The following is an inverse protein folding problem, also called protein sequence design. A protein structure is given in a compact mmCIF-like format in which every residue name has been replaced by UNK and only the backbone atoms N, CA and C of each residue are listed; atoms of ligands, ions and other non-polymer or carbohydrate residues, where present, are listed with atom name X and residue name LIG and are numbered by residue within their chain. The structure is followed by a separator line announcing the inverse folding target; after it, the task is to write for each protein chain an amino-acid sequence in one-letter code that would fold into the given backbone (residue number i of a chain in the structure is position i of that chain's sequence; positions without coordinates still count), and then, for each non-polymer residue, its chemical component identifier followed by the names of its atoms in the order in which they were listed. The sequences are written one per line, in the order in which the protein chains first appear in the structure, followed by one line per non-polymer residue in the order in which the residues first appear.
data_IF_349957810594
#
_entry.id   IF_349957810594
#
_cell.length_a   1.000
_cell.length_b   1.000
_cell.length_c   1.000
_cell.angle_alpha   90.00
_cell.angle_beta   90.00
_cell.angle_gamma   90.00
#
_symmetry.space_group_name_H-M   'P 1'
#
loop_
_entity.id
_entity.type
_entity.pdbx_description
1 polymer ?
#
# COMPACT_ATOMS: atom_id res chain seq x y z
N UNK A 1 25.60 14.62 -18.29
CA UNK A 1 23.99 14.01 -18.76
C UNK A 1 22.99 13.10 -18.12
N UNK A 2 23.94 12.26 -16.90
CA UNK A 2 23.52 11.34 -16.36
C UNK A 2 22.53 11.91 -15.22
N UNK A 3 23.21 13.41 -14.76
CA UNK A 3 22.29 13.62 -13.27
C UNK A 3 21.01 14.48 -13.56
N UNK A 4 21.04 14.95 -15.01
CA UNK A 4 20.04 15.43 -15.74
C UNK A 4 18.59 14.13 -16.15
N UNK A 5 19.16 13.48 -16.48
CA UNK A 5 17.90 12.22 -16.77
C UNK A 5 17.71 11.83 -15.21
N UNK A 6 18.52 10.89 -14.71
CA UNK A 6 17.92 11.18 -13.19
C UNK A 6 17.22 11.79 -12.51
N UNK A 7 17.27 13.32 -12.64
CA UNK A 7 16.27 14.47 -12.18
C UNK A 7 15.29 14.41 -13.03
N UNK A 8 14.68 14.58 -13.85
CA UNK A 8 13.89 14.52 -14.88
C UNK A 8 12.95 13.19 -14.80
N UNK A 9 13.80 11.74 -15.00
CA UNK A 9 12.95 10.98 -14.19
C UNK A 9 12.40 11.18 -13.15
N UNK A 10 13.16 11.30 -12.33
CA UNK A 10 12.50 11.36 -10.57
C UNK A 10 11.18 12.35 -10.36
N UNK A 11 11.29 13.82 -10.99
CA UNK A 11 10.43 14.67 -11.39
C UNK A 11 8.86 13.70 -12.53
N UNK A 12 9.43 13.44 -13.38
CA UNK A 12 8.39 12.30 -14.19
C UNK A 12 7.94 11.60 -13.23
N UNK A 13 8.39 10.68 -12.38
CA UNK A 13 7.86 9.55 -11.58
C UNK A 13 6.36 10.68 -10.25
N UNK A 14 6.84 11.62 -10.11
CA UNK A 14 6.37 12.36 -9.08
C UNK A 14 5.07 12.80 -9.65
N UNK A 15 5.39 13.40 -10.84
CA UNK A 15 4.24 13.99 -11.62
C UNK A 15 3.01 12.41 -11.82
N UNK A 16 3.66 11.26 -12.57
CA UNK A 16 2.92 10.14 -13.05
C UNK A 16 2.21 9.90 -11.62
N UNK A 17 2.95 9.98 -10.14
CA UNK A 17 2.19 9.49 -9.30
C UNK A 17 0.82 10.59 -8.75
N UNK A 18 1.46 11.51 -9.05
CA UNK A 18 -0.03 12.69 -8.81
C UNK A 18 -1.05 12.80 -9.65
N UNK A 19 -0.64 12.82 -11.38
CA UNK A 19 -1.62 12.32 -12.60
C UNK A 19 -2.48 11.44 -12.20
N UNK A 20 -1.59 9.96 -12.01
CA UNK A 20 -2.60 8.94 -11.53
C UNK A 20 -2.79 7.94 -10.43
N UNK A 21 -2.78 8.81 -9.61
CA UNK A 21 -3.21 8.40 -7.76
C UNK A 21 -4.02 7.22 -7.75
N UNK A 22 -4.88 7.43 -8.63
CA UNK A 22 -5.96 5.84 -8.82
C UNK A 22 -5.13 4.87 -8.80
N UNK A 23 -4.36 4.51 -9.59
CA UNK A 23 -3.25 3.29 -9.35
C UNK A 23 -2.88 3.05 -8.46
N UNK A 24 -2.56 4.20 -7.39
CA UNK A 24 -1.00 3.89 -6.52
C UNK A 24 -2.32 3.79 -4.82
N UNK A 25 -3.15 2.88 -5.51
CA UNK A 25 -4.42 2.71 -4.08
C UNK A 25 -4.29 4.27 -3.51
N UNK A 26 -4.46 5.10 -4.06
CA UNK A 26 -4.85 6.21 -2.68
C UNK A 26 -5.96 5.93 -1.73
N UNK A 27 -7.00 5.53 -1.72
CA UNK A 27 -7.97 5.05 -1.67
C UNK A 27 -7.54 3.85 -0.54
N UNK A 28 -7.43 4.76 1.13
CA UNK A 28 -7.35 3.34 2.05
C UNK A 28 -9.09 2.58 2.46
N UNK A 29 -8.75 1.91 3.01
CA UNK A 29 -9.90 0.98 3.19
C UNK A 29 -10.39 1.68 5.16
N UNK A 30 -11.39 1.50 4.90
CA UNK A 30 -12.00 1.92 6.40
C UNK A 30 -12.01 0.83 7.50
N UNK A 31 -11.86 0.80 8.50
CA UNK A 31 -11.18 0.18 9.29
C UNK A 31 -12.02 -1.28 9.11
N UNK A 32 -13.52 -1.00 9.49
CA UNK A 32 -14.54 -1.85 9.20
C UNK A 32 -14.33 -2.91 7.68
N UNK A 33 -14.10 -2.01 6.44
CA UNK A 33 -13.51 -2.78 5.22
C UNK A 33 -12.50 -3.78 5.53
N UNK A 34 -11.27 -3.25 5.74
CA UNK A 34 -10.18 -3.57 6.19
C UNK A 34 -10.16 -4.89 7.60
N UNK A 35 -10.86 -4.91 8.44
CA UNK A 35 -11.43 -6.44 9.25
C UNK A 35 -12.19 -7.38 8.20
N UNK A 36 -12.85 -6.93 7.17
CA UNK A 36 -13.55 -7.65 6.50
C UNK A 36 -12.44 -8.19 5.11
N UNK A 37 -11.57 -7.38 4.93
CA UNK A 37 -10.71 -7.67 4.17
C UNK A 37 -9.90 -9.29 4.64
N UNK A 38 -9.40 -8.74 6.09
CA UNK A 38 -8.55 -9.90 6.34
C UNK A 38 -8.79 -11.08 6.96
N UNK A 39 -10.61 -10.94 6.77
CA UNK A 39 -11.97 -12.40 7.44
C UNK A 39 -11.79 -13.25 6.26
N UNK A 40 -12.02 -12.53 4.97
CA UNK A 40 -11.85 -12.76 3.50
C UNK A 40 -10.82 -13.44 3.23
N UNK A 41 -9.93 -13.35 3.40
CA UNK A 41 -8.04 -14.31 2.97
C UNK A 41 -8.37 -15.11 4.38
N UNK A 42 -8.75 -14.99 5.57
CA UNK A 42 -8.66 -16.28 6.01
C UNK A 42 -9.70 -16.86 5.74
N UNK A 43 -11.01 -16.78 5.55
CA UNK A 43 -11.49 -17.79 4.74
C UNK A 43 -10.91 -18.50 3.58
N UNK A 44 -10.31 -17.85 3.00
CA UNK A 44 -10.32 -18.47 1.16
C UNK A 44 -8.36 -19.25 1.35
N UNK A 45 -7.58 -18.87 2.76
CA UNK A 45 -6.92 -19.84 3.12
C UNK A 45 -7.47 -21.12 3.97
N UNK A 46 -8.60 -21.08 4.21
CA UNK A 46 -9.13 -22.48 4.63
C UNK A 46 -8.45 -22.49 6.38
N UNK A 47 -8.58 -21.30 6.74
CA UNK A 47 -8.12 -21.26 8.03
C UNK A 47 -9.18 -20.83 9.62
N UNK A 48 -10.57 -20.57 8.85
CA UNK A 48 -11.61 -20.73 9.50
C UNK A 48 -12.24 -21.83 10.18
N UNK A 49 -12.33 -21.88 11.57
CA UNK A 49 -12.93 -22.79 12.26
C UNK A 49 -13.69 -23.70 12.28
N UNK A 50 -14.67 -23.07 11.25
CA UNK A 50 -15.98 -23.77 10.79
C UNK A 50 -16.11 -23.90 9.13
N UNK A 51 -16.55 -24.80 8.72
CA UNK A 51 -16.80 -24.95 7.20
C UNK A 51 -17.55 -24.36 6.85
N UNK A 52 -17.79 -22.97 6.50
CA UNK A 52 -18.43 -21.77 5.64
C UNK A 52 -18.74 -22.65 4.47
N UNK A 53 -20.09 -22.62 3.85
CA UNK A 53 -20.38 -23.08 2.87
C UNK A 53 -20.32 -22.02 1.52
N UNK A 54 -18.55 -21.61 1.61
CA UNK A 54 -18.50 -20.56 0.56
C UNK A 54 -18.13 -21.48 -0.88
N UNK A 55 -18.23 -20.99 -1.61
CA UNK A 55 -17.99 -21.93 -3.02
C UNK A 55 -16.39 -20.91 -3.47
N UNK A 56 -15.63 -22.00 -2.86
CA UNK A 56 -14.12 -21.19 -2.72
C UNK A 56 -13.66 -21.85 -3.91
N UNK A 57 -13.84 -20.95 -5.45
CA UNK A 57 -13.62 -21.95 -6.60
C UNK A 57 -12.29 -21.59 -6.95
N UNK A 58 -11.61 -21.02 -6.38
CA UNK A 58 -10.04 -20.47 -7.12
C UNK A 58 -9.29 -19.78 -6.49
N UNK A 59 -7.94 -19.73 -6.22
CA UNK A 59 -6.86 -19.04 -5.52
C UNK A 59 -6.91 -17.59 -6.51
N UNK A 60 -7.50 -17.52 -6.92
CA UNK A 60 -7.52 -15.77 -8.03
C UNK A 60 -8.45 -15.15 -7.46
N UNK A 61 -9.29 -15.68 -6.70
CA UNK A 61 -10.47 -15.14 -5.16
C UNK A 61 -10.08 -14.56 -4.03
N UNK A 62 -8.72 -14.74 -3.92
CA UNK A 62 -8.29 -14.27 -2.82
C UNK A 62 -7.68 -12.84 -3.06
N UNK A 63 -7.56 -12.33 -4.42
CA UNK A 63 -7.07 -10.79 -4.93
C UNK A 63 -8.65 -9.96 -5.21
N UNK A 64 -9.74 -10.80 -4.75
CA UNK A 64 -11.04 -10.09 -5.17
C UNK A 64 -11.33 -9.90 -3.50
N UNK A 65 -10.85 -10.41 -2.37
CA UNK A 65 -10.96 -10.01 -1.27
C UNK A 65 -10.47 -8.20 -0.88
N UNK A 66 -9.56 -7.36 -1.95
CA UNK A 66 -9.36 -6.31 -2.13
C UNK A 66 -10.68 -5.48 -2.87
N UNK A 67 -11.43 -6.15 -3.39
CA UNK A 67 -12.47 -5.57 -3.90
C UNK A 67 -13.68 -5.64 -3.58
N UNK A 68 -13.91 -3.77 -2.92
CA UNK A 68 -15.32 -4.04 -1.88
C UNK A 68 -16.42 -4.15 -2.83
N UNK A 69 -17.07 -4.45 -3.92
CA UNK A 69 -17.93 -5.04 -4.79
C UNK A 69 -17.91 -6.12 -4.51
N UNK A 70 -16.81 -7.12 -4.11
CA UNK A 70 -16.70 -8.38 -3.93
C UNK A 70 -17.12 -8.53 -2.29
N UNK A 71 -16.70 -7.79 -1.50
CA UNK A 71 -17.17 -7.64 0.26
C UNK A 71 -18.55 -7.86 0.18
N UNK A 72 -19.07 -6.76 -0.62
CA UNK A 72 -20.56 -6.92 -0.33
C UNK A 72 -21.18 -7.62 -1.03
N UNK A 73 -21.12 -8.13 -2.04
CA UNK A 73 -21.96 -8.85 -2.85
C UNK A 73 -22.14 -10.56 -1.78
N UNK A 74 -20.62 -10.77 -1.16
CA UNK A 74 -21.05 -11.89 -0.61
C UNK A 74 -20.92 -11.69 0.79
N UNK A 75 -21.17 -10.86 1.25
CA UNK A 75 -21.65 -10.24 2.58
C UNK A 75 -20.71 -10.43 3.93
N UNK A 76 -19.53 -10.32 3.14
CA UNK A 76 -18.21 -10.79 4.10
C UNK A 76 -17.99 -9.42 5.01
N UNK A 77 -18.76 -7.99 4.38
CA UNK A 77 -19.13 -6.41 4.85
C UNK A 77 -19.42 -6.96 6.34
N UNK A 78 -20.00 -7.67 6.60
CA UNK A 78 -20.71 -8.40 8.22
C UNK A 78 -19.42 -8.54 9.02
N UNK A 79 -18.46 -9.21 8.57
CA UNK A 79 -17.51 -9.77 9.61
C UNK A 79 -16.52 -8.36 9.90
N UNK A 80 -16.46 -6.98 9.04
CA UNK A 80 -15.90 -5.85 9.69
C UNK A 80 -16.71 -5.86 10.95
N UNK A 81 -15.36 -6.58 12.27
CA UNK A 81 -14.87 -5.03 13.43
C UNK A 81 -14.97 -6.41 14.56
N UNK A 82 -13.82 -6.82 14.62
CA UNK A 82 -13.34 -6.41 16.21
C UNK A 82 -12.35 -5.62 16.34
N UNK A 83 -12.85 -4.52 17.17
CA UNK A 83 -12.02 -3.27 17.57
C UNK A 83 -10.58 -4.11 18.49
N UNK A 84 -9.78 -3.48 17.98
CA UNK A 84 -8.38 -3.54 18.47
C UNK A 84 -7.41 -4.67 19.65
N UNK A 85 -8.52 -5.55 20.04
CA UNK A 85 -7.87 -5.65 20.94
C UNK A 85 -8.31 -7.77 21.98
N UNK A 86 -9.51 -7.62 21.33
CA UNK A 86 -10.15 -9.30 22.33
C UNK A 86 -11.04 -10.10 21.15
N UNK A 87 -10.66 -11.37 20.95
CA UNK A 87 -11.14 -12.84 20.90
C UNK A 87 -11.63 -13.14 19.47
N UNK A 88 -12.20 -11.82 18.72
CA UNK A 88 -13.05 -12.03 18.01
C UNK A 88 -13.21 -12.03 16.23
N UNK A 89 -12.25 -12.99 16.46
CA UNK A 89 -11.82 -13.71 14.96
C UNK A 89 -12.63 -14.85 14.23
N UNK A 90 -12.60 -14.89 13.03
CA UNK A 90 -12.98 -16.17 12.53
C UNK A 90 -12.25 -17.42 12.96
N UNK A 91 -10.99 -17.52 13.25
CA UNK A 91 -10.35 -18.52 13.83
C UNK A 91 -11.38 -19.46 15.11
N UNK A 92 -12.09 -18.48 15.94
CA UNK A 92 -12.58 -18.64 16.94
C UNK A 92 -13.85 -19.54 16.21
N UNK A 93 -14.18 -20.37 16.81
CA UNK A 93 -15.28 -21.76 16.66
C UNK A 93 -16.84 -21.01 16.48
N UNK A 94 -17.16 -20.23 17.47
CA UNK A 94 -18.30 -19.56 18.08
C UNK A 94 -18.81 -18.04 16.96
N UNK A 95 -17.48 -17.51 16.69
CA UNK A 95 -16.87 -16.32 16.02
C UNK A 95 -17.88 -17.04 14.42
N UNK A 96 -17.25 -17.60 13.95
CA UNK A 96 -17.20 -18.93 12.74
C UNK A 96 -18.63 -19.49 12.73
N UNK A 97 -19.03 -19.67 13.66
CA UNK A 97 -20.43 -20.94 13.34
C UNK A 97 -21.67 -19.47 13.75
N UNK A 98 -21.64 -18.30 14.05
CA UNK A 98 -22.16 -17.04 14.05
C UNK A 98 -22.08 -16.57 12.81
N UNK A 99 -21.06 -16.76 12.00
CA UNK A 99 -20.91 -16.19 10.53
C UNK A 99 -21.58 -17.05 9.90
N UNK A 100 -21.62 -18.43 10.39
CA UNK A 100 -22.13 -19.45 9.11
C UNK A 100 -23.75 -19.28 8.85
N UNK A 101 -23.80 -18.84 9.78
CA UNK A 101 -25.85 -18.91 10.51
C UNK A 101 -25.94 -17.24 9.28
N UNK A 102 -25.46 -16.13 9.73
CA UNK A 102 -25.85 -15.30 8.87
C UNK A 102 -25.66 -15.08 7.27
N UNK A 103 -24.93 -16.67 6.61
CA UNK A 103 -24.51 -16.86 5.84
C UNK A 103 -25.70 -17.74 4.68
N UNK A 104 -26.61 -18.23 5.95
CA UNK A 104 -27.63 -19.10 6.13
C UNK A 104 -29.00 -18.48 5.98
N UNK A 105 -28.70 -16.98 6.40
CA UNK A 105 -30.30 -15.62 6.80
C UNK A 105 -30.57 -16.59 7.98
N UNK A 106 -29.78 -17.55 8.74
CA UNK A 106 -30.27 -17.59 10.36
C UNK A 106 -29.78 -16.32 11.51
N UNK A 107 -30.80 -16.20 12.31
CA UNK A 107 -31.44 -15.29 13.34
C UNK A 107 -29.32 -15.74 14.44
N UNK A 108 -28.61 -14.65 14.96
CA UNK A 108 -27.35 -14.74 15.71
C UNK A 108 -27.65 -14.03 16.72
N UNK A 109 -27.47 -14.33 18.09
CA UNK A 109 -27.32 -13.77 18.98
C UNK A 109 -26.07 -13.22 19.65
N UNK A 110 -26.05 -11.96 18.96
CA UNK A 110 -24.40 -11.85 19.27
C UNK A 110 -25.12 -10.50 20.79
N UNK A 111 -25.26 -10.91 21.88
CA UNK A 111 -24.90 -10.67 22.93
C UNK A 111 -24.53 -11.77 23.89
N UNK A 112 -24.54 -13.03 23.41
CA UNK A 112 -24.29 -14.35 24.10
C UNK A 112 -22.54 -13.83 24.62
N UNK A 113 -22.19 -14.52 25.64
CA UNK A 113 -21.14 -13.98 26.29
C UNK A 113 -19.95 -14.48 25.66
N UNK A 114 -19.89 -15.64 24.83
CA UNK A 114 -18.75 -15.85 23.45
C UNK A 114 -18.62 -15.13 22.02
N UNK A 115 -19.93 -14.21 21.94
CA UNK A 115 -20.39 -13.39 20.91
C UNK A 115 -19.86 -11.67 21.05
N UNK A 116 -20.17 -11.36 22.32
CA UNK A 116 -20.22 -9.97 23.01
C UNK A 116 -18.84 -9.12 22.68
N UNK A 117 -19.32 -7.96 21.95
CA UNK A 117 -18.35 -7.31 21.60
C UNK A 117 -17.68 -7.69 19.81
N UNK A 118 -18.05 -9.46 19.57
CA UNK A 118 -17.96 -9.40 18.08
C UNK A 118 -18.64 -8.86 17.15
N UNK A 119 -20.23 -8.83 17.51
CA UNK A 119 -20.80 -7.35 16.37
C UNK A 119 -20.18 -6.28 16.49
N UNK A 120 -19.57 -5.98 15.79
CA UNK A 120 -19.19 -4.28 15.48
C UNK A 120 -20.50 -3.41 14.78
N UNK A 121 -20.49 -2.30 14.28
CA UNK A 121 -21.37 -1.54 13.44
C UNK A 121 -21.86 -1.50 12.28
N UNK A 122 -22.90 -2.28 11.85
CA UNK A 122 -23.04 -2.62 10.02
C UNK A 122 -22.38 -1.26 10.01
N UNK A 123 -22.22 -1.03 8.49
CA UNK A 123 -21.49 -0.33 7.92
C UNK A 123 -23.21 0.41 7.41
N UNK A 124 -23.58 1.79 7.24
CA UNK A 124 -25.16 2.03 6.57
C UNK A 124 -24.87 1.96 5.16
N UNK A 125 -25.71 1.16 4.42
CA UNK A 125 -25.41 1.70 3.11
C UNK A 125 -25.17 2.18 2.27
N UNK A 126 -25.06 3.93 3.40
CA UNK A 126 -24.57 5.09 2.84
C UNK A 126 -23.06 5.39 2.71
N UNK A 127 -22.70 4.49 3.79
CA UNK A 127 -21.33 4.56 3.76
C UNK A 127 -20.52 4.35 2.86
N UNK A 128 -18.94 5.39 2.89
CA UNK A 128 -18.41 4.95 1.97
C UNK A 128 -17.55 4.14 2.51
N UNK A 129 -16.79 2.65 1.89
CA UNK A 129 -15.90 1.43 2.31
C UNK A 129 -14.61 2.35 2.30
N UNK A 130 -14.45 3.34 1.98
CA UNK A 130 -13.18 3.76 1.52
C UNK A 130 -13.09 5.41 2.58
N UNK A 131 -11.94 5.41 3.33
CA UNK A 131 -11.55 6.84 4.07
C UNK A 131 -11.47 7.45 3.14
N UNK A 132 -12.38 8.50 3.11
CA UNK A 132 -12.47 9.71 2.61
C UNK A 132 -11.13 10.71 2.65
N UNK A 133 -11.17 10.55 3.87
CA UNK A 133 -10.06 11.77 5.40
C UNK A 133 -8.35 11.37 4.67
N UNK A 134 -7.98 10.30 5.11
CA UNK A 134 -6.50 10.15 4.84
C UNK A 134 -5.96 8.71 3.21
N UNK A 135 -5.54 9.16 2.51
CA UNK A 135 -4.51 8.28 1.69
C UNK A 135 -4.15 6.98 2.65
N UNK A 136 -3.77 6.06 1.42
CA UNK A 136 -3.63 4.65 1.85
C UNK A 136 -1.92 4.85 2.48
N UNK A 137 -1.52 4.42 3.33
CA UNK A 137 -0.01 4.51 3.95
C UNK A 137 0.82 3.85 2.57
N UNK A 138 0.34 2.95 1.95
CA UNK A 138 1.37 2.58 0.52
C UNK A 138 1.58 4.12 -0.21
N UNK A 139 0.57 4.75 -0.32
CA UNK A 139 -0.10 5.65 -1.48
C UNK A 139 1.27 7.11 -0.31
N UNK A 140 1.04 7.82 0.74
CA UNK A 140 1.83 8.24 2.03
C UNK A 140 3.13 8.19 1.35
N UNK A 141 3.47 6.73 1.27
CA UNK A 141 4.70 6.54 1.68
C UNK A 141 5.62 6.59 0.25
N UNK A 142 5.07 6.22 -0.83
CA UNK A 142 5.25 6.89 -2.58
C UNK A 142 4.76 7.83 -2.44
N UNK A 143 4.52 8.76 -2.12
CA UNK A 143 4.84 10.36 -2.59
C UNK A 143 5.43 10.79 -1.57
N UNK A 144 5.74 10.34 0.38
CA UNK A 144 7.15 10.88 0.89
C UNK A 144 8.23 10.62 -0.11
N UNK A 145 8.80 9.39 -0.76
CA UNK A 145 10.36 8.82 -1.43
C UNK A 145 10.04 9.82 -2.64
N UNK A 146 8.92 10.09 -3.38
CA UNK A 146 9.09 10.86 -4.39
C UNK A 146 9.30 12.68 -4.18
N UNK A 147 8.82 12.82 -3.55
CA UNK A 147 9.32 14.42 -2.69
C UNK A 147 11.12 14.60 -2.02
N UNK A 148 10.96 13.27 -1.44
CA UNK A 148 12.03 13.19 -0.50
C UNK A 148 13.40 12.91 -1.28
N UNK A 149 12.61 12.39 -2.85
CA UNK A 149 14.15 12.16 -3.61
C UNK A 149 14.13 13.36 -4.81
N UNK A 150 13.17 14.11 -4.86
CA UNK A 150 13.19 14.90 -5.59
C UNK A 150 14.13 16.87 -4.66
N UNK A 151 13.34 16.59 -3.61
CA UNK A 151 14.24 17.28 -2.75
C UNK A 151 16.15 17.15 -2.61
N UNK A 152 16.65 15.68 -2.02
CA UNK A 152 17.82 15.58 -1.99
C UNK A 152 18.49 15.91 -3.44
N UNK A 153 17.91 15.38 -4.14
CA UNK A 153 18.43 15.63 -5.97
C UNK A 153 18.60 16.91 -6.19
N UNK A 154 17.63 18.04 -5.22
CA UNK A 154 17.70 19.25 -5.84
C UNK A 154 19.29 20.25 -5.09
N UNK A 155 19.18 19.45 -3.54
CA UNK A 155 20.54 19.89 -2.78
C UNK A 155 21.98 19.14 -3.00
N UNK A 156 21.52 17.94 -3.90
CA UNK A 156 22.72 17.79 -4.42
C UNK A 156 23.25 18.98 -5.74
N UNK A 157 22.34 19.48 -6.56
CA UNK A 157 22.41 20.50 -7.44
C UNK A 157 23.39 21.42 -7.05
N UNK A 158 22.60 21.79 -6.00
CA UNK A 158 22.76 23.07 -5.38
C UNK A 158 24.17 23.29 -4.48
N UNK A 159 24.54 22.23 -4.19
CA UNK A 159 25.70 21.89 -3.46
C UNK A 159 26.77 21.89 -4.72
N UNK A 160 26.77 20.75 -5.97
CA UNK A 160 27.87 21.09 -7.10
C UNK A 160 28.32 22.48 -7.70
N UNK A 161 26.78 23.08 -7.82
CA UNK A 161 26.62 24.52 -8.29
C UNK A 161 27.31 25.28 -7.31
N UNK A 162 27.31 25.61 -5.77
CA UNK A 162 28.09 26.37 -5.02
C UNK A 162 29.58 25.98 -5.26
N UNK A 163 30.14 24.85 -5.25
CA UNK A 163 31.18 24.04 -5.65
C UNK A 163 31.90 24.67 -6.78
N UNK A 164 31.37 24.30 -7.86
CA UNK A 164 31.44 25.08 -8.96
C UNK A 164 32.07 26.68 -9.03
N UNK A 165 31.16 27.66 -8.25
CA UNK A 165 31.09 28.76 -8.36
C UNK A 165 32.24 29.52 -7.39
N UNK A 166 32.38 28.42 -6.36
CA UNK A 166 34.03 29.03 -5.21
C UNK A 166 34.67 28.44 -5.63
N UNK A 167 34.91 27.27 -6.24
CA UNK A 167 36.05 27.18 -6.67
C UNK A 167 36.22 27.43 -7.85
N UNK A 168 37.46 28.16 -8.31
CA UNK A 168 38.05 28.64 -9.61
C UNK A 168 39.13 26.79 -9.76
N UNK A 169 38.60 25.77 -9.66
CA UNK A 169 38.94 24.89 -10.09
C UNK A 169 38.78 24.34 -11.49
N UNK A 170 38.88 24.90 -12.36
CA UNK A 170 39.00 23.94 -13.90
C UNK A 170 39.10 22.72 -13.35
N UNK A 171 38.46 21.79 -13.49
CA UNK A 171 38.17 20.56 -12.73
C UNK A 171 39.58 19.82 -13.06
N UNK A 172 40.64 19.96 -12.13
CA UNK A 172 41.91 18.54 -12.49
C UNK A 172 41.17 17.28 -11.41
N UNK A 173 40.13 17.23 -11.72
CA UNK A 173 39.19 16.23 -11.63
C UNK A 173 39.16 15.33 -12.76
N UNK A 174 40.86 14.38 -13.15
CA UNK A 174 41.49 13.67 -14.10
C UNK A 174 40.05 13.14 -14.98
N UNK A 175 39.77 13.72 -15.76
CA UNK A 175 38.69 12.99 -16.70
C UNK A 175 39.64 12.31 -17.59
N UNK A 176 39.23 10.69 -17.76
CA UNK A 176 40.04 9.68 -18.62
C UNK A 176 40.05 10.31 -19.72
N UNK A 177 40.71 10.71 -20.62
CA UNK A 177 40.56 10.96 -22.00
C UNK A 177 41.73 9.75 -23.22
N UNK A 178 42.12 8.82 -22.44
CA UNK A 178 42.42 7.92 -22.78
C UNK A 178 42.11 6.88 -22.84
N UNK A 179 42.07 5.46 -24.01
CA UNK A 179 41.33 4.23 -23.97
C UNK A 179 42.31 3.22 -22.68
N UNK A 180 43.08 3.99 -22.29
CA UNK A 180 43.87 3.18 -21.38
C UNK A 180 43.85 3.48 -19.76
N UNK A 181 43.09 4.46 -19.39
CA UNK A 181 42.77 5.10 -18.14
C UNK A 181 41.86 3.68 -17.60
N UNK A 182 41.56 3.65 -16.10
CA UNK A 182 41.05 2.91 -14.92
C UNK A 182 39.55 2.43 -15.70
N UNK A 183 39.05 1.30 -15.63
CA UNK A 183 37.51 1.33 -15.98
C UNK A 183 37.13 1.62 -15.57
N UNK A 184 37.43 1.30 -13.67
CA UNK A 184 36.66 2.46 -12.71
C UNK A 184 36.29 3.77 -12.62
N UNK A 185 37.19 4.46 -13.25
CA UNK A 185 37.28 6.00 -13.37
C UNK A 185 36.33 6.19 -14.33
N UNK A 186 36.33 5.72 -15.78
CA UNK A 186 35.51 5.62 -16.65
C UNK A 186 33.98 5.23 -16.16
N UNK A 187 33.62 4.33 -15.30
CA UNK A 187 32.22 4.24 -14.56
C UNK A 187 31.59 5.37 -14.26
N UNK A 188 32.49 6.10 -13.18
CA UNK A 188 32.45 7.36 -12.63
C UNK A 188 32.24 7.95 -13.49
N UNK A 189 32.46 8.72 -14.72
CA UNK A 189 32.37 9.87 -15.33
C UNK A 189 31.07 9.90 -15.54
N UNK A 190 29.80 9.50 -16.04
CA UNK A 190 28.77 10.06 -16.12
C UNK A 190 27.77 10.35 -14.76
N UNK A 191 28.27 10.13 -13.72
CA UNK A 191 27.41 10.23 -12.28
C UNK A 191 28.35 11.83 -11.88
N UNK A 192 29.79 12.36 -12.38
CA UNK A 192 30.29 14.02 -12.47
C UNK A 192 29.21 15.07 -13.48
N UNK A 193 28.61 15.82 -12.86
CA UNK A 193 28.19 16.82 -13.40
C UNK A 193 28.97 17.31 -14.94
N UNK A 194 30.38 16.93 -15.20
CA UNK A 194 31.00 17.48 -16.06
C UNK A 194 30.71 17.08 -17.27
N UNK A 195 29.90 15.84 -17.51
CA UNK A 195 30.08 15.01 -18.63
C UNK A 195 29.08 15.15 -19.47
#
# INVERSE_FOLDING_TARGET
MLMFALVTLQFACLVWTLANSRQWCVNRFNEAAVNAVKNCRTIHEQRAACKLNFTITTRKEIRECNNPKYLIKKRIILLALSDDDEGCTIEDIAVCNALASVFNNQDVDWESPQLNGCLGRLPKPEEPLFDTVNPSDLYKFLMLYNIMGTVFSVLVIIFFYVVRYITVFDAVIYQPRNSNDNIAIKVMRPITMWA
#
